data_IF_196442060130
#
_entry.id   IF_196442060130
#
_cell.length_a   1.000
_cell.length_b   1.000
_cell.length_c   1.000
_cell.angle_alpha   90.00
_cell.angle_beta   90.00
_cell.angle_gamma   90.00
#
_symmetry.space_group_name_H-M   'P 1'
#
loop_
_entity.id
_entity.type
_entity.pdbx_description
1 polymer ?
#
# COMPACT_ATOMS: atom_id res chain seq x y z
N UNK A 1 12.65 9.53 -22.54
CA UNK A 1 11.77 8.83 -23.72
C UNK A 1 11.46 9.64 -24.77
N UNK A 2 11.33 10.84 -25.11
CA UNK A 2 11.27 11.58 -26.16
C UNK A 2 9.64 11.47 -26.10
N UNK A 3 9.01 11.09 -25.32
CA UNK A 3 7.16 11.31 -25.45
C UNK A 3 6.98 12.83 -24.71
N UNK A 4 5.45 12.94 -25.17
CA UNK A 4 5.23 14.18 -24.80
C UNK A 4 4.49 13.67 -23.06
N UNK A 5 4.50 14.62 -21.98
CA UNK A 5 3.86 14.36 -20.78
C UNK A 5 2.97 15.52 -20.63
N UNK A 6 1.17 14.57 -20.66
CA UNK A 6 0.56 16.02 -20.20
C UNK A 6 0.17 15.73 -18.59
N UNK A 7 0.58 17.10 -17.66
CA UNK A 7 0.09 16.97 -16.04
C UNK A 7 -1.32 17.85 -16.00
N UNK A 8 -1.97 16.68 -15.19
CA UNK A 8 -4.03 17.23 -15.21
C UNK A 8 -4.33 16.50 -13.92
N UNK A 9 -4.96 17.56 -13.81
CA UNK A 9 -5.35 17.57 -12.48
C UNK A 9 -6.57 16.60 -12.05
N UNK A 10 -6.44 15.68 -11.47
CA UNK A 10 -7.28 14.55 -11.11
C UNK A 10 -9.17 14.98 -10.75
N UNK A 11 -9.16 16.21 -9.70
CA UNK A 11 -10.25 16.65 -9.92
C UNK A 11 -10.82 17.81 -10.58
N UNK A 12 -10.44 17.80 -11.61
CA UNK A 12 -11.51 18.18 -13.22
C UNK A 12 -11.27 17.01 -13.94
N UNK A 13 -12.33 16.35 -13.97
CA UNK A 13 -12.83 15.25 -14.81
C UNK A 13 -12.93 16.21 -16.60
N UNK A 14 -13.36 17.21 -16.87
CA UNK A 14 -12.93 18.07 -18.10
C UNK A 14 -11.61 17.53 -18.65
N UNK A 15 -10.62 18.61 -17.92
CA UNK A 15 -9.29 18.62 -18.51
C UNK A 15 -8.74 17.08 -18.49
N UNK A 16 -9.35 16.13 -17.26
CA UNK A 16 -8.99 14.70 -17.74
C UNK A 16 -9.44 14.08 -19.37
N UNK A 17 -10.98 14.73 -19.40
CA UNK A 17 -11.29 13.78 -20.54
C UNK A 17 -10.20 14.44 -21.62
N UNK A 18 -10.63 15.96 -21.66
CA UNK A 18 -9.81 16.86 -22.64
C UNK A 18 -8.24 16.03 -23.28
N UNK A 19 -7.38 16.12 -21.94
CA UNK A 19 -6.24 14.96 -21.99
C UNK A 19 -6.24 14.16 -22.43
N UNK A 20 -7.19 12.85 -22.60
CA UNK A 20 -6.92 11.64 -23.09
C UNK A 20 -7.30 11.58 -24.02
N UNK A 21 -8.21 12.24 -24.90
CA UNK A 21 -8.71 12.91 -26.02
C UNK A 21 -7.67 13.33 -27.02
N UNK A 22 -6.21 14.48 -26.63
CA UNK A 22 -5.44 15.02 -27.05
C UNK A 22 -4.37 13.49 -27.01
N UNK A 23 -4.04 13.00 -25.93
CA UNK A 23 -2.97 12.19 -26.18
C UNK A 23 -3.51 10.58 -26.94
N UNK A 24 -4.89 10.47 -27.19
CA UNK A 24 -5.23 9.46 -28.34
C UNK A 24 -4.98 9.71 -29.23
N UNK A 25 -5.29 10.99 -29.93
CA UNK A 25 -5.34 11.99 -31.08
C UNK A 25 -3.60 12.01 -31.76
N UNK A 26 -3.11 12.17 -30.36
CA UNK A 26 -1.45 12.36 -30.89
C UNK A 26 -1.27 11.42 -31.20
N UNK A 27 -1.24 10.16 -30.97
CA UNK A 27 -0.38 8.24 -30.64
C UNK A 27 -1.34 8.27 -32.16
N UNK A 28 -2.49 8.34 -32.51
CA UNK A 28 -3.08 7.62 -33.50
C UNK A 28 -2.15 8.61 -34.59
N UNK A 29 -1.99 9.97 -34.66
CA UNK A 29 -1.27 10.92 -36.25
C UNK A 29 -0.15 10.78 -36.16
N UNK A 30 0.40 10.22 -34.84
CA UNK A 30 2.36 10.45 -34.91
C UNK A 30 3.00 8.79 -34.56
N UNK A 31 1.96 8.00 -34.41
CA UNK A 31 2.50 6.31 -34.28
C UNK A 31 3.36 6.49 -33.00
N UNK A 32 3.41 7.33 -31.70
CA UNK A 32 4.47 7.62 -30.91
C UNK A 32 3.80 7.44 -29.22
N UNK A 33 4.48 6.97 -28.45
CA UNK A 33 3.89 7.11 -26.82
C UNK A 33 3.49 8.52 -27.07
N UNK A 34 3.13 8.35 -25.55
CA UNK A 34 2.30 9.54 -24.98
C UNK A 34 2.11 9.12 -23.37
N UNK A 35 2.65 10.41 -22.45
CA UNK A 35 2.49 9.88 -21.27
C UNK A 35 1.11 11.01 -20.41
N UNK A 36 0.28 10.49 -19.73
CA UNK A 36 -0.43 11.46 -19.17
C UNK A 36 -0.59 11.07 -17.15
N UNK A 37 0.45 11.78 -17.00
CA UNK A 37 0.46 12.05 -15.66
C UNK A 37 -1.24 12.86 -14.78
N UNK A 38 -1.60 11.89 -13.80
CA UNK A 38 -3.02 12.16 -13.61
C UNK A 38 -2.16 12.64 -12.39
N UNK A 39 -2.26 14.19 -12.02
CA UNK A 39 -2.28 13.85 -10.28
C UNK A 39 -3.45 14.01 -9.44
N UNK A 40 -3.20 13.26 -8.47
CA UNK A 40 -4.65 12.72 -8.10
C UNK A 40 -4.17 11.49 -6.59
N UNK A 41 -5.26 11.51 -5.33
CA UNK A 41 -4.35 10.55 -4.39
C UNK A 41 -5.58 9.52 -4.30
N UNK A 42 -5.51 8.25 -3.90
CA UNK A 42 -6.48 7.39 -3.21
C UNK A 42 -6.88 7.76 -1.69
N UNK A 43 -7.89 8.02 -1.92
CA UNK A 43 -8.83 8.43 -0.41
C UNK A 43 -8.85 7.39 0.96
N UNK A 44 -8.59 6.39 0.51
CA UNK A 44 -8.92 4.86 1.67
C UNK A 44 -7.80 4.26 1.11
N UNK A 45 -6.74 4.56 0.90
CA UNK A 45 -5.09 4.15 0.55
C UNK A 45 -4.80 3.49 -0.84
N UNK A 46 -4.48 2.00 -0.52
CA UNK A 46 -3.98 1.06 -1.33
C UNK A 46 -5.13 -0.17 -1.62
N UNK A 47 -5.78 -0.55 -0.60
CA UNK A 47 -6.57 -1.07 -0.67
C UNK A 47 -7.83 -1.07 0.82
N UNK A 48 -9.08 -1.60 1.07
CA UNK A 48 -9.65 -1.51 1.94
C UNK A 48 -8.94 -2.07 3.00
N UNK A 49 -8.37 -3.04 3.02
CA UNK A 49 -7.32 -3.18 4.50
C UNK A 49 -6.39 -1.97 4.93
N UNK A 50 -6.17 -1.57 4.29
CA UNK A 50 -4.89 -0.56 4.38
C UNK A 50 -5.67 0.66 4.87
N UNK A 51 -4.35 1.24 6.07
CA UNK A 51 -4.00 2.39 6.54
C UNK A 51 -3.31 2.89 6.40
N UNK A 52 -3.64 4.20 5.90
CA UNK A 52 -2.55 4.93 4.96
C UNK A 52 -1.83 6.08 5.91
N UNK A 53 -2.41 6.46 6.60
CA UNK A 53 -2.12 6.62 8.10
C UNK A 53 -0.45 6.48 8.58
N UNK A 54 -0.83 5.29 8.46
CA UNK A 54 0.68 4.68 8.94
C UNK A 54 2.09 5.35 8.83
N UNK A 55 1.73 5.94 7.25
CA UNK A 55 3.16 6.37 6.69
C UNK A 55 2.98 7.89 6.39
N UNK A 56 1.48 8.27 6.06
CA UNK A 56 1.57 9.56 5.53
C UNK A 56 0.24 10.26 6.71
N UNK A 57 0.82 10.51 7.51
CA UNK A 57 -0.65 10.63 8.28
C UNK A 57 -0.95 12.32 8.26
N UNK A 58 0.27 13.05 8.13
CA UNK A 58 -0.06 14.89 7.38
C UNK A 58 -0.86 14.77 6.37
N UNK A 59 -0.75 14.20 5.14
CA UNK A 59 -1.41 13.63 3.76
C UNK A 59 -2.86 13.87 3.92
N UNK A 60 -2.73 12.87 4.85
CA UNK A 60 -4.63 11.72 4.85
C UNK A 60 -5.01 12.46 5.55
N UNK A 61 -4.26 13.80 7.15
CA UNK A 61 -5.42 14.67 7.36
C UNK A 61 -6.27 15.25 6.61
N UNK A 62 -5.70 15.60 5.37
CA UNK A 62 -6.10 16.75 4.60
C UNK A 62 -7.14 16.27 3.57
N UNK A 63 -6.60 14.54 3.27
CA UNK A 63 -7.76 13.62 2.11
C UNK A 63 -8.94 13.66 2.61
N UNK A 64 -8.80 13.64 4.16
CA UNK A 64 -10.27 13.18 4.81
C UNK A 64 -11.16 14.13 4.73
N UNK A 65 -10.75 15.52 4.63
CA UNK A 65 -11.25 16.72 4.78
C UNK A 65 -11.78 17.25 2.91
N UNK A 66 -11.01 17.25 2.54
CA UNK A 66 -10.69 17.35 0.62
C UNK A 66 -12.17 16.78 0.39
N UNK A 67 -13.11 17.27 -0.41
CA UNK A 67 -14.58 16.95 -0.86
C UNK A 67 -13.95 16.01 -1.87
N UNK A 68 -15.26 14.83 -2.60
CA UNK A 68 -14.68 14.38 -3.85
C UNK A 68 -15.45 14.98 -5.05
N UNK A 69 -14.18 14.58 -6.27
CA UNK A 69 -14.11 14.76 -7.15
C UNK A 69 -15.71 15.65 -7.68
N UNK A 70 -16.39 14.17 -7.70
CA UNK A 70 -18.23 14.46 -7.54
C UNK A 70 -18.86 15.87 -7.01
N UNK A 71 -18.33 15.95 -6.01
CA UNK A 71 -18.84 17.29 -4.93
C UNK A 71 -18.41 18.34 -5.42
N UNK A 72 -16.90 18.40 -5.86
CA UNK A 72 -16.38 19.49 -6.44
C UNK A 72 -16.60 20.15 -8.23
N UNK A 73 -17.19 18.32 -8.98
CA UNK A 73 -17.52 18.91 -10.08
C UNK A 73 -19.41 19.20 -10.09
N UNK A 74 -19.77 18.77 -9.45
CA UNK A 74 -21.28 18.58 -9.30
C UNK A 74 -21.92 20.49 -8.93
N UNK A 75 -21.15 21.09 -7.69
CA UNK A 75 -20.94 22.19 -7.58
C UNK A 75 -20.63 23.21 -8.86
N UNK A 76 -19.62 22.87 -9.59
CA UNK A 76 -19.02 23.39 -10.89
C UNK A 76 -20.20 23.75 -11.63
N UNK A 77 -21.02 22.58 -12.21
CA UNK A 77 -21.93 22.32 -12.29
C UNK A 77 -23.12 23.29 -12.39
N UNK A 78 -23.55 23.06 -11.16
CA UNK A 78 -24.94 23.80 -10.61
C UNK A 78 -24.44 25.07 -10.73
N UNK A 79 -23.20 25.65 -10.74
CA UNK A 79 -23.20 26.83 -10.19
C UNK A 79 -22.90 27.84 -12.06
N UNK A 80 -22.57 26.96 -12.65
CA UNK A 80 -22.97 27.22 -14.15
C UNK A 80 -23.98 27.29 -14.86
N UNK A 81 -24.87 26.77 -13.69
CA UNK A 81 -26.66 26.67 -14.39
C UNK A 81 -27.19 25.33 -15.24
N UNK A 82 -25.76 24.58 -15.56
CA UNK A 82 -26.06 23.24 -16.70
C UNK A 82 -26.87 22.52 -15.72
N UNK A 83 -26.97 22.11 -14.34
CA UNK A 83 -27.48 21.14 -13.54
C UNK A 83 -28.53 22.04 -12.50
N UNK A 84 -29.30 20.92 -11.89
CA UNK A 84 -29.60 21.22 -10.42
C UNK A 84 -29.13 20.58 -9.19
N UNK A 85 -29.25 20.92 -8.29
CA UNK A 85 -28.63 19.65 -7.13
C UNK A 85 -29.61 18.58 -6.70
N UNK A 86 -31.14 18.63 -7.40
CA UNK A 86 -31.85 17.92 -7.50
C UNK A 86 -31.88 16.74 -8.79
N UNK A 87 -31.32 17.48 -9.89
CA UNK A 87 -31.04 16.54 -10.85
C UNK A 87 -29.99 15.59 -10.57
N UNK A 88 -28.75 16.25 -9.78
CA UNK A 88 -27.77 15.39 -9.42
C UNK A 88 -28.09 14.62 -7.90
N UNK A 89 -29.01 14.80 -7.25
CA UNK A 89 -29.67 14.10 -6.20
C UNK A 89 -30.17 12.94 -6.25
N UNK A 90 -30.89 12.89 -7.79
CA UNK A 90 -31.73 11.63 -8.88
C UNK A 90 -30.70 10.92 -9.61
N UNK A 91 -29.79 11.48 -9.85
CA UNK A 91 -28.24 10.68 -10.86
C UNK A 91 -27.89 9.51 -9.67
N UNK A 92 -27.71 10.07 -8.49
CA UNK A 92 -27.03 9.36 -7.52
C UNK A 92 -27.90 8.42 -7.47
N UNK A 93 -29.06 8.54 -6.70
CA UNK A 93 -30.34 7.68 -6.69
C UNK A 93 -29.73 6.31 -7.77
N UNK A 94 -30.28 7.09 -9.00
CA UNK A 94 -29.87 5.49 -10.18
C UNK A 94 -29.01 4.99 -10.66
N UNK A 95 -27.55 5.51 -10.01
CA UNK A 95 -26.32 4.71 -10.30
C UNK A 95 -26.80 3.64 -9.02
N UNK A 96 -27.24 4.36 -7.64
CA UNK A 96 -27.14 3.48 -6.73
C UNK A 96 -28.41 2.41 -6.86
N UNK A 97 -29.35 2.53 -7.42
CA UNK A 97 -30.19 1.36 -7.80
C UNK A 97 -29.16 0.84 -8.88
N UNK A 98 -28.97 0.86 -9.92
CA UNK A 98 -28.23 0.79 -11.18
C UNK A 98 -27.47 -1.00 -10.34
N UNK A 99 -26.36 -0.42 -9.11
CA UNK A 99 -25.25 -1.20 -8.61
C UNK A 99 -25.74 -2.14 -7.69
N UNK A 100 -27.05 -2.00 -6.98
CA UNK A 100 -27.54 -2.89 -6.38
C UNK A 100 -28.68 -3.81 -7.22
N UNK A 101 -29.02 -3.47 -8.57
CA UNK A 101 -29.75 -4.59 -9.18
C UNK A 101 -28.18 -5.48 -9.84
N UNK A 102 -27.09 -5.02 -10.39
CA UNK A 102 -26.21 -6.09 -10.65
C UNK A 102 -25.54 -6.60 -9.48
N UNK A 103 -25.42 -6.11 -8.26
CA UNK A 103 -25.02 -7.34 -7.24
C UNK A 103 -25.95 -7.89 -7.14
N UNK A 104 -27.17 -8.10 -7.20
CA UNK A 104 -28.16 -9.12 -6.98
C UNK A 104 -28.17 -9.87 -8.26
N UNK A 105 -27.90 -9.11 -9.75
CA UNK A 105 -27.39 -10.25 -10.56
C UNK A 105 -26.47 -10.80 -10.56
N UNK A 106 -25.23 -10.74 -9.48
CA UNK A 106 -24.02 -11.27 -9.32
C UNK A 106 -24.44 -12.45 -8.84
N UNK A 107 -25.57 -12.56 -7.42
CA UNK A 107 -25.78 -14.23 -6.76
C UNK A 107 -26.28 -15.29 -8.01
N UNK A 108 -26.62 -15.03 -8.86
CA UNK A 108 -26.66 -15.90 -9.96
C UNK A 108 -25.78 -16.67 -10.60
N UNK A 109 -25.11 -15.41 -10.90
CA UNK A 109 -24.07 -15.47 -11.88
C UNK A 109 -23.13 -16.98 -11.52
N UNK A 110 -22.83 -17.32 -12.77
CA UNK A 110 -21.98 -19.11 -12.74
C UNK A 110 -20.74 -19.09 -13.78
N UNK A 111 -19.62 -18.18 -13.17
CA UNK A 111 -18.45 -18.43 -14.13
C UNK A 111 -18.15 -19.74 -14.83
N UNK A 112 -17.64 -19.48 -16.15
CA UNK A 112 -17.20 -20.80 -16.97
C UNK A 112 -15.45 -20.67 -16.50
N UNK A 113 -15.00 -21.09 -15.51
CA UNK A 113 -13.43 -21.29 -15.39
C UNK A 113 -12.71 -21.86 -16.66
N UNK A 114 -12.03 -20.35 -18.00
CA UNK A 114 -11.36 -21.31 -18.74
C UNK A 114 -9.81 -21.36 -18.44
N UNK A 115 -9.13 -21.16 -16.97
CA UNK A 115 -7.85 -21.02 -16.54
C UNK A 115 -6.72 -21.71 -16.89
N UNK A 116 -6.94 -22.61 -17.17
CA UNK A 116 -6.36 -23.70 -17.52
C UNK A 116 -6.27 -24.46 -18.90
N UNK A 117 -7.05 -23.88 -19.57
CA UNK A 117 -6.77 -24.36 -21.34
C UNK A 117 -5.57 -24.26 -21.88
N UNK A 118 -5.12 -25.06 -22.75
CA UNK A 118 -4.09 -24.43 -23.89
C UNK A 118 -2.97 -24.81 -23.35
N UNK A 119 -2.08 -24.24 -23.63
CA UNK A 119 -0.60 -24.23 -23.31
C UNK A 119 0.09 -24.40 -21.98
N UNK A 120 -0.60 -23.78 -20.99
CA UNK A 120 -0.37 -24.27 -20.03
C UNK A 120 -0.85 -25.31 -18.87
N UNK A 121 -1.64 -26.33 -19.70
CA UNK A 121 -1.89 -27.38 -19.44
C UNK A 121 -1.21 -28.41 -18.96
N UNK A 122 -0.05 -28.53 -19.63
CA UNK A 122 1.18 -29.20 -19.61
C UNK A 122 1.90 -29.02 -18.44
N UNK A 123 2.19 -27.93 -17.64
CA UNK A 123 3.17 -27.72 -16.66
C UNK A 123 2.47 -27.97 -15.72
N UNK A 124 3.06 -28.79 -14.49
CA UNK A 124 2.90 -29.22 -13.36
C UNK A 124 4.35 -28.64 -12.45
N UNK A 125 3.68 -28.66 -11.11
CA UNK A 125 4.42 -27.85 -10.09
C UNK A 125 6.28 -28.98 -9.96
N UNK A 126 6.58 -28.72 -9.67
CA UNK A 126 8.43 -29.06 -10.15
C UNK A 126 8.15 -29.70 -8.38
N UNK A 127 8.36 -31.49 -8.33
CA UNK A 127 8.38 -32.14 -7.36
C UNK A 127 10.11 -32.22 -7.08
N UNK A 128 10.82 -31.36 -6.49
CA UNK A 128 12.33 -31.25 -5.87
C UNK A 128 12.38 -31.27 -4.26
N UNK A 129 13.17 -32.16 -3.50
CA UNK A 129 13.89 -32.17 -2.57
C UNK A 129 14.95 -30.85 -2.58
N UNK A 130 13.85 -29.84 -1.85
CA UNK A 130 14.66 -28.43 -1.78
C UNK A 130 15.79 -28.50 -0.81
N UNK A 131 16.79 -29.12 -0.56
CA UNK A 131 17.97 -29.18 -0.01
C UNK A 131 18.50 -27.69 0.52
N UNK A 132 17.35 -26.84 1.96
CA UNK A 132 17.83 -26.26 2.35
C UNK A 132 18.77 -26.18 3.67
N UNK A 133 19.40 -25.41 3.37
CA UNK A 133 20.73 -25.48 4.49
C UNK A 133 20.20 -25.17 6.19
N UNK A 134 21.22 -25.11 6.40
CA UNK A 134 21.34 -24.77 8.35
C UNK A 134 21.06 -23.23 8.24
N UNK A 135 19.62 -23.03 8.73
CA UNK A 135 19.68 -21.51 8.94
C UNK A 135 19.75 -20.92 10.38
N UNK A 136 19.23 -22.04 11.45
CA UNK A 136 18.84 -21.75 12.27
C UNK A 136 19.55 -21.03 13.49
N UNK A 137 19.05 -20.04 14.61
CA UNK A 137 19.91 -19.48 15.53
C UNK A 137 19.43 -19.49 16.31
N UNK A 138 20.27 -19.29 18.12
CA UNK A 138 19.74 -19.52 19.13
C UNK A 138 18.79 -18.77 19.32
N UNK A 139 17.51 -19.72 20.12
CA UNK A 139 16.28 -19.09 20.60
C UNK A 139 16.93 -17.91 21.68
N UNK A 140 17.94 -17.84 22.30
CA UNK A 140 17.91 -16.58 22.94
C UNK A 140 18.53 -15.70 22.71
N UNK A 141 18.91 -15.63 21.46
CA UNK A 141 19.15 -14.70 20.52
C UNK A 141 18.47 -13.77 19.68
N UNK A 142 17.51 -14.88 19.60
CA UNK A 142 16.51 -14.56 18.46
C UNK A 142 15.00 -13.56 19.77
N UNK A 143 14.96 -14.23 21.05
CA UNK A 143 14.30 -13.54 22.05
C UNK A 143 14.72 -12.02 22.30
N UNK A 144 16.26 -12.28 22.39
CA UNK A 144 16.81 -10.02 22.41
C UNK A 144 16.43 -9.59 21.42
N UNK A 145 17.13 -10.08 20.22
CA UNK A 145 16.48 -9.03 19.14
C UNK A 145 15.00 -8.79 18.95
N UNK A 146 14.29 -10.28 18.84
CA UNK A 146 12.99 -9.62 18.77
C UNK A 146 12.16 -8.98 19.73
N UNK A 147 12.85 -8.95 21.25
CA UNK A 147 11.90 -7.67 22.66
C UNK A 147 12.35 -6.32 21.91
N UNK A 148 13.78 -6.04 21.07
CA UNK A 148 14.29 -4.92 20.68
C UNK A 148 13.62 -4.69 19.33
N UNK A 149 13.01 -5.01 18.74
CA UNK A 149 12.60 -4.99 17.15
C UNK A 149 11.23 -4.26 17.82
N UNK A 150 10.68 -4.95 18.46
CA UNK A 150 9.44 -4.85 19.00
C UNK A 150 8.89 -3.18 19.83
N UNK A 151 10.19 -2.91 20.43
CA UNK A 151 9.79 -1.66 21.30
C UNK A 151 10.21 -0.45 20.38
N UNK A 152 9.02 0.20 20.99
CA UNK A 152 8.51 1.65 20.58
C UNK A 152 9.47 2.44 21.33
N UNK A 153 10.19 3.88 21.02
CA UNK A 153 10.70 4.97 22.13
C UNK A 153 9.87 5.57 22.77
N UNK A 154 9.58 5.91 24.06
CA UNK A 154 8.27 6.28 24.70
C UNK A 154 8.32 7.96 24.13
N UNK A 155 9.03 8.85 23.80
CA UNK A 155 8.73 9.59 22.97
C UNK A 155 8.43 9.66 21.46
N UNK A 156 8.18 8.63 21.14
CA UNK A 156 7.98 8.84 19.31
C UNK A 156 6.20 8.16 19.64
N UNK A 157 5.75 9.56 18.65
CA UNK A 157 3.96 9.01 18.36
C UNK A 157 3.93 8.37 17.56
N UNK A 158 3.24 6.84 17.76
CA UNK A 158 3.05 6.63 16.36
C UNK A 158 1.68 6.14 16.59
N UNK A 159 0.92 5.92 15.45
CA UNK A 159 -0.60 5.68 15.08
C UNK A 159 -1.26 4.27 16.17
N UNK A 160 -2.01 4.41 16.55
CA UNK A 160 -2.41 3.43 17.91
C UNK A 160 -2.51 1.86 17.77
N UNK A 161 -2.52 2.14 16.05
CA UNK A 161 -3.08 0.16 15.40
C UNK A 161 -1.62 -0.43 15.48
N UNK A 162 0.17 0.84 15.51
CA UNK A 162 1.09 -0.08 15.13
C UNK A 162 1.35 0.31 16.40
N UNK A 163 1.50 0.76 17.47
CA UNK A 163 1.13 0.72 18.96
C UNK A 163 1.00 -1.03 19.41
N UNK A 164 -0.42 -1.18 18.91
CA UNK A 164 -1.08 -2.58 19.69
C UNK A 164 -0.13 -3.65 18.95
N UNK A 165 0.28 -3.47 17.43
CA UNK A 165 0.60 -4.40 17.06
C UNK A 165 2.05 -4.58 17.54
N UNK A 166 3.11 -3.65 17.82
CA UNK A 166 4.37 -3.64 18.87
C UNK A 166 4.37 -4.40 20.05
N UNK A 167 3.38 -3.95 20.57
CA UNK A 167 2.76 -4.34 21.91
C UNK A 167 2.94 -5.96 21.89
N UNK A 168 1.75 -6.76 21.05
CA UNK A 168 1.44 -8.06 20.74
C UNK A 168 2.61 -8.68 20.24
N UNK A 169 3.66 -8.32 19.38
CA UNK A 169 4.62 -8.89 19.21
C UNK A 169 5.96 -8.66 20.08
N UNK A 170 6.06 -8.06 20.79
CA UNK A 170 6.76 -8.16 22.44
C UNK A 170 6.18 -9.13 23.43
N UNK A 171 4.75 -9.18 23.19
CA UNK A 171 4.53 -10.49 24.37
C UNK A 171 4.58 -11.55 23.34
N UNK A 172 4.70 -12.37 21.90
CA UNK A 172 5.01 -13.34 21.70
C UNK A 172 6.79 -13.71 21.70
N UNK A 173 7.11 -13.13 21.71
CA UNK A 173 8.86 -13.03 22.55
C UNK A 173 8.83 -13.24 23.80
N UNK A 174 7.73 -12.60 25.03
CA UNK A 174 7.89 -12.63 26.52
C UNK A 174 7.66 -14.35 27.05
N UNK A 175 6.14 -14.81 25.99
CA UNK A 175 5.52 -16.12 26.37
C UNK A 175 6.37 -16.84 25.66
N UNK A 176 7.28 -16.96 24.83
CA UNK A 176 7.66 -17.59 23.80
C UNK A 176 6.85 -18.61 22.68
N UNK A 177 5.44 -18.20 22.33
CA UNK A 177 4.49 -18.25 20.96
C UNK A 177 5.48 -18.73 19.90
N UNK A 178 4.20 -19.25 18.81
CA UNK A 178 4.42 -19.24 18.16
C UNK A 178 4.48 -17.47 17.05
N UNK A 179 5.58 -17.24 16.41
CA UNK A 179 5.45 -15.86 15.32
C UNK A 179 4.89 -16.31 14.18
N UNK A 180 4.79 -15.18 13.83
CA UNK A 180 4.18 -14.68 11.88
C UNK A 180 5.23 -14.70 10.99
N UNK A 181 4.89 -14.89 10.13
CA UNK A 181 5.77 -14.80 8.95
C UNK A 181 6.56 -13.48 8.81
N UNK A 182 6.29 -12.06 9.00
CA UNK A 182 6.17 -11.03 8.87
C UNK A 182 7.39 -10.91 10.17
N UNK A 183 6.95 -11.01 11.39
CA UNK A 183 7.79 -11.56 12.68
C UNK A 183 9.28 -12.02 12.17
N UNK A 184 9.22 -12.71 11.79
CA UNK A 184 10.43 -13.90 11.07
C UNK A 184 11.14 -13.16 10.21
N UNK A 185 10.77 -12.61 9.44
CA UNK A 185 11.42 -12.05 8.50
C UNK A 185 12.27 -10.98 9.46
N UNK A 186 11.58 -9.91 10.02
CA UNK A 186 12.38 -9.16 10.77
C UNK A 186 13.27 -9.63 11.94
N UNK A 187 13.51 -10.81 12.14
CA UNK A 187 14.10 -11.51 13.04
C UNK A 187 15.57 -11.83 12.06
N UNK A 188 15.14 -12.29 11.15
CA UNK A 188 16.07 -12.70 10.30
C UNK A 188 16.97 -11.79 9.68
N UNK A 189 16.69 -10.92 9.11
CA UNK A 189 17.17 -8.94 9.07
C UNK A 189 17.82 -8.55 10.29
N UNK A 190 17.36 -8.85 11.41
CA UNK A 190 17.93 -8.22 12.85
C UNK A 190 19.06 -9.57 12.89
N UNK A 191 18.97 -10.71 13.25
CA UNK A 191 20.14 -11.51 12.70
C UNK A 191 21.34 -11.47 11.97
N UNK A 192 21.14 -10.78 10.97
CA UNK A 192 22.33 -10.75 9.79
C UNK A 192 22.94 -9.32 10.37
N UNK A 193 22.13 -8.40 10.74
CA UNK A 193 22.12 -7.01 11.23
C UNK A 193 23.42 -7.32 12.07
N UNK A 194 23.07 -7.88 13.69
CA UNK A 194 24.31 -8.24 14.52
C UNK A 194 25.09 -9.28 14.65
N UNK A 195 25.59 -10.03 13.45
CA UNK A 195 26.32 -10.93 12.66
C UNK A 195 27.28 -10.15 11.99
N UNK A 196 27.28 -8.60 12.06
CA UNK A 196 28.07 -7.82 10.65
C UNK A 196 27.88 -8.01 9.44
N UNK A 197 26.66 -7.86 9.10
CA UNK A 197 26.19 -7.96 7.67
C UNK A 197 25.27 -6.55 7.07
N UNK A 198 25.41 -5.98 6.54
CA UNK A 198 24.47 -5.24 6.27
C UNK A 198 23.15 -5.59 5.18
N UNK A 199 21.98 -5.10 5.50
CA UNK A 199 20.89 -5.57 4.59
C UNK A 199 20.46 -4.76 4.03
N UNK A 200 19.60 -4.32 2.63
CA UNK A 200 19.06 -3.80 2.22
C UNK A 200 17.99 -3.76 1.25
N UNK A 201 16.84 -3.24 2.11
CA UNK A 201 15.58 -4.09 1.02
C UNK A 201 15.30 -2.61 0.13
N UNK A 202 14.83 -3.36 -0.63
CA UNK A 202 14.37 -2.22 -1.71
C UNK A 202 13.27 -2.52 -2.85
N UNK A 203 12.10 -1.86 -2.96
CA UNK A 203 10.83 -2.66 -3.70
C UNK A 203 9.62 -1.33 -3.74
N UNK A 204 8.95 -1.66 -4.12
CA UNK A 204 7.40 -0.91 -3.71
C UNK A 204 6.80 -1.34 -2.47
N UNK A 205 6.16 -0.06 -1.42
CA UNK A 205 6.56 -0.70 0.07
C UNK A 205 6.81 -1.14 0.85
N UNK A 206 8.40 -1.24 0.63
CA UNK A 206 9.21 -1.49 1.45
C UNK A 206 9.31 -1.57 2.71
N UNK A 207 8.88 0.00 3.59
CA UNK A 207 8.68 0.19 4.60
C UNK A 207 7.35 -0.25 5.37
N UNK A 208 6.18 -0.41 4.77
CA UNK A 208 5.37 -1.06 5.31
C UNK A 208 5.19 -2.18 5.02
N UNK A 209 5.18 -2.94 3.85
CA UNK A 209 5.03 -4.00 3.70
C UNK A 209 3.83 -3.57 2.48
N UNK A 210 3.31 -4.38 1.31
CA UNK A 210 2.45 -4.11 0.26
C UNK A 210 0.98 -4.28 1.32
N UNK A 211 1.23 -5.67 1.47
CA UNK A 211 0.02 -5.81 2.49
C UNK A 211 -0.12 -5.38 4.06
N UNK A 212 0.87 -4.19 4.14
CA UNK A 212 0.69 -3.77 5.84
C UNK A 212 1.09 -4.43 6.77
N UNK A 213 1.61 -5.27 6.69
CA UNK A 213 2.88 -6.57 7.53
C UNK A 213 3.82 -6.34 8.29
N UNK A 214 5.10 -5.60 7.32
CA UNK A 214 5.78 -5.26 8.30
C UNK A 214 6.33 -4.57 9.16
N UNK A 215 6.42 -2.93 8.68
CA UNK A 215 5.91 -2.13 9.46
C UNK A 215 7.63 -2.07 9.83
N UNK A 216 8.53 -2.17 9.25
CA UNK A 216 9.92 -1.69 9.28
C UNK A 216 10.45 -0.74 10.04
N UNK A 217 9.26 0.76 8.81
CA UNK A 217 9.88 2.30 9.17
C UNK A 217 8.47 2.35 9.90
N UNK A 218 8.90 3.18 11.18
CA UNK A 218 7.54 3.84 11.71
C UNK A 218 8.05 5.03 11.34
N UNK A 219 6.55 6.01 11.29
CA UNK A 219 6.10 7.45 11.63
C UNK A 219 5.40 7.64 12.42
N UNK A 220 6.37 8.95 12.89
CA UNK A 220 5.53 9.50 14.07
C UNK A 220 4.43 10.45 13.55
N UNK A 221 3.35 10.61 14.27
CA UNK A 221 1.91 11.16 13.60
C UNK A 221 2.07 12.78 13.49
N UNK A 222 3.20 13.29 14.12
CA UNK A 222 2.54 14.98 14.30
C UNK A 222 4.14 15.46 13.35
N UNK A 223 4.91 14.91 13.00
CA UNK A 223 6.02 15.80 12.78
C UNK A 223 6.49 14.88 11.56
N UNK A 224 6.09 13.79 11.18
CA UNK A 224 7.16 12.80 10.13
C UNK A 224 8.15 12.05 10.22
N UNK A 225 8.69 12.46 11.06
CA UNK A 225 10.06 11.67 11.46
C UNK A 225 9.76 10.32 11.77
N UNK A 226 10.78 9.44 11.26
CA UNK A 226 11.27 8.09 10.92
C UNK A 226 12.03 7.54 12.15
N UNK A 227 11.53 6.32 12.66
CA UNK A 227 12.09 5.14 13.64
C UNK A 227 12.05 3.91 12.81
N UNK A 228 13.35 3.17 12.70
CA UNK A 228 13.90 2.05 11.65
C UNK A 228 14.05 1.37 13.15
N UNK A 229 13.47 0.57 13.66
CA UNK A 229 13.57 -0.77 14.78
C UNK A 229 15.12 -1.15 14.62
N UNK A 230 15.26 -2.31 13.18
CA UNK A 230 16.25 -2.87 12.75
C UNK A 230 17.65 -1.75 13.23
N UNK A 231 17.52 -0.88 12.97
CA UNK A 231 19.00 -0.11 13.59
C UNK A 231 19.36 0.64 14.67
N UNK A 232 18.39 0.03 15.37
CA UNK A 232 18.50 0.00 17.04
C UNK A 232 18.38 -0.86 17.83
N UNK A 233 19.38 -2.02 17.19
CA UNK A 233 19.02 -3.72 18.28
C UNK A 233 20.31 -3.45 19.38
N UNK A 234 21.36 -2.90 18.67
CA UNK A 234 22.72 -3.20 19.45
C UNK A 234 23.41 -2.05 18.93
N UNK A 235 24.60 -1.46 19.72
CA UNK A 235 25.70 -0.74 19.63
C UNK A 235 26.62 -1.42 18.61
N UNK A 236 27.17 -0.52 17.47
CA UNK A 236 28.06 -1.20 16.43
C UNK A 236 28.08 -2.52 16.09
N UNK A 237 26.04 -2.57 15.52
CA UNK A 237 25.33 -3.46 14.47
C UNK A 237 25.86 -2.66 13.16
N UNK A 238 25.53 -3.72 12.01
CA UNK A 238 25.30 -2.70 10.71
C UNK A 238 23.63 -2.39 10.14
N UNK A 239 23.95 -1.34 9.59
CA UNK A 239 22.84 -0.67 8.78
C UNK A 239 22.37 -1.64 8.10
N UNK A 240 20.78 -0.99 8.74
CA UNK A 240 19.29 -1.65 7.57
C UNK A 240 19.02 -0.69 6.63
N UNK A 241 19.04 -0.46 5.33
CA UNK A 241 18.65 0.48 4.47
C UNK A 241 17.52 -0.06 3.86
N UNK A 242 16.64 0.50 3.86
CA UNK A 242 15.30 0.38 3.51
C UNK A 242 14.90 1.74 2.44
N UNK A 243 14.35 0.82 1.15
CA UNK A 243 13.76 1.54 0.09
C UNK A 243 12.57 2.05 -0.85
N UNK A 244 11.96 2.72 -0.89
CA UNK A 244 10.61 2.42 -1.12
C UNK A 244 10.23 2.70 -2.67
#
# INVERSE_FOLDING_TARGET
AQAPIFHVNGDDPEAVVHCAKIATEYRQKFNRDVVIDMVCYRRFGHNEGDEPSFTQPIMYKKIKTHPTTLSIYGKKLSNEGLTSNEKLQKEKINFKEFLEDEYNSSKTYKSELKWFDGAWSRFKPGLGKDKRGVSGVDKSKLVKIGKKISTIPNNFNVHKTLKRIFELRYQLFEKQNKIDWSTAETLAFGTLLTEGFSVRLSGQDSGRGTFSQRHAVLRNQDNHERYIPLNNIQSGQKNFEIID
#
